data_IF_926614776531
#
_entry.id   IF_926614776531
#
_cell.length_a   1.000
_cell.length_b   1.000
_cell.length_c   1.000
_cell.angle_alpha   90.00
_cell.angle_beta   90.00
_cell.angle_gamma   90.00
#
_symmetry.space_group_name_H-M   'P 1'
#
loop_
_entity.id
_entity.type
_entity.pdbx_description
1 polymer ?
#
# COMPACT_ATOMS: atom_id res chain seq x y z
N UNK A 1 -8.32 1.32 1.52
CA UNK A 1 -9.01 1.46 0.30
C UNK A 1 -7.33 0.75 -0.88
N UNK A 2 -8.06 0.17 -1.99
CA UNK A 2 -6.56 -0.27 -2.99
C UNK A 2 -7.26 0.13 -4.42
N UNK A 3 -6.86 0.52 -5.26
CA UNK A 3 -7.33 1.43 -6.67
C UNK A 3 -6.60 0.66 -7.83
N UNK A 4 -7.40 0.45 -8.36
CA UNK A 4 -6.14 0.32 -10.02
C UNK A 4 -5.24 1.78 -10.42
N UNK A 5 -4.15 1.26 -10.98
CA UNK A 5 -3.24 2.00 -11.71
C UNK A 5 -3.61 2.64 -12.71
N UNK A 6 -4.61 1.46 -13.38
CA UNK A 6 -4.94 1.32 -14.84
C UNK A 6 -5.89 2.70 -15.00
N UNK A 7 -6.13 3.83 -15.91
CA UNK A 7 -6.84 4.50 -16.22
C UNK A 7 -6.54 5.07 -17.78
N UNK A 8 -8.04 4.81 -18.27
CA UNK A 8 -7.94 4.73 -20.21
C UNK A 8 -6.62 4.00 -20.54
N UNK A 9 -6.46 2.71 -20.46
CA UNK A 9 -5.84 1.86 -20.83
C UNK A 9 -4.19 2.16 -20.05
N UNK A 10 -4.05 3.45 -19.80
CA UNK A 10 -2.61 3.58 -19.26
C UNK A 10 -2.49 3.06 -17.80
N UNK A 11 -1.38 2.79 -17.75
CA UNK A 11 -0.54 2.17 -15.72
C UNK A 11 0.09 3.66 -15.63
N UNK A 12 -0.69 4.44 -14.43
CA UNK A 12 0.08 5.26 -13.72
C UNK A 12 1.40 4.82 -12.76
N UNK A 13 2.50 5.31 -12.28
CA UNK A 13 3.24 4.39 -11.38
C UNK A 13 2.80 5.69 -10.07
N UNK A 14 2.81 5.64 -8.89
CA UNK A 14 2.73 6.47 -7.86
C UNK A 14 3.89 6.33 -7.29
N UNK A 15 4.32 7.30 -6.48
CA UNK A 15 5.66 7.32 -5.39
C UNK A 15 4.41 8.08 -4.12
N UNK A 16 5.50 8.25 -2.99
CA UNK A 16 5.10 8.90 -1.72
C UNK A 16 5.96 10.05 -1.84
N UNK A 17 5.07 11.19 -1.79
CA UNK A 17 5.63 12.44 -2.05
C UNK A 17 5.99 13.61 -0.86
N UNK A 18 5.67 12.48 0.39
CA UNK A 18 6.28 13.07 1.75
C UNK A 18 5.17 14.52 2.05
N UNK A 19 4.10 14.67 1.25
CA UNK A 19 3.28 15.92 1.93
C UNK A 19 1.82 15.13 2.04
N UNK A 20 1.19 15.57 3.01
CA UNK A 20 -0.05 15.62 3.44
C UNK A 20 -1.13 16.53 3.29
N UNK A 21 -2.36 16.30 3.30
CA UNK A 21 -3.35 17.25 3.17
C UNK A 21 -4.43 16.79 3.84
N UNK A 22 -4.93 17.49 5.16
CA UNK A 22 -5.59 17.06 6.00
C UNK A 22 -6.05 15.58 6.69
N UNK A 23 -4.62 15.52 6.84
CA UNK A 23 -4.03 13.66 7.52
C UNK A 23 -3.80 12.92 6.68
N UNK A 24 -4.16 13.35 5.33
CA UNK A 24 -4.26 11.95 4.41
C UNK A 24 -3.12 12.40 3.58
N UNK A 25 -2.75 11.55 3.32
CA UNK A 25 -1.41 11.38 2.13
C UNK A 25 -1.40 11.55 0.73
N UNK A 26 -0.68 12.13 0.44
CA UNK A 26 -0.67 12.84 -1.09
C UNK A 26 0.64 11.89 -1.58
N UNK A 27 -0.01 11.23 -2.93
CA UNK A 27 0.89 10.25 -3.57
C UNK A 27 1.20 11.13 -4.84
N UNK A 28 2.37 10.70 -5.19
CA UNK A 28 3.08 11.19 -6.74
C UNK A 28 2.90 10.45 -7.65
N UNK A 29 2.20 10.90 -8.72
CA UNK A 29 2.53 10.25 -10.34
C UNK A 29 3.61 10.77 -10.53
N UNK A 30 4.40 9.35 -11.12
CA UNK A 30 5.82 9.90 -11.57
C UNK A 30 5.58 10.46 -12.89
N UNK A 31 5.22 10.11 -13.84
CA UNK A 31 4.58 10.53 -15.07
C UNK A 31 3.89 11.87 -15.47
N UNK A 32 2.87 12.22 -14.71
CA UNK A 32 2.27 13.83 -14.87
C UNK A 32 2.95 14.49 -13.93
N UNK A 33 3.78 14.11 -12.54
CA UNK A 33 3.90 15.04 -11.93
C UNK A 33 3.19 15.81 -10.57
N UNK A 34 1.75 15.17 -10.77
CA UNK A 34 0.67 15.70 -10.25
C UNK A 34 0.33 14.98 -8.86
N UNK A 35 -0.12 15.80 -8.02
CA UNK A 35 -0.12 14.69 -6.80
C UNK A 35 -1.81 13.97 -6.15
N UNK A 36 -1.66 13.05 -5.58
CA UNK A 36 -3.01 12.63 -5.38
C UNK A 36 -3.44 12.21 -4.31
N UNK A 37 -5.24 12.16 -4.20
CA UNK A 37 -5.18 12.13 -2.49
C UNK A 37 -5.32 10.71 -2.27
N UNK A 38 -4.60 9.83 -1.72
CA UNK A 38 -4.99 8.50 -1.22
C UNK A 38 -6.57 8.33 -1.08
N UNK A 39 -7.08 8.67 0.17
CA UNK A 39 -8.14 8.23 -0.11
C UNK A 39 -9.31 8.56 -1.07
N UNK A 40 -8.98 9.21 -1.67
CA UNK A 40 -10.20 9.76 -2.55
C UNK A 40 -10.02 9.15 -4.27
N UNK A 41 -8.76 8.92 -4.19
CA UNK A 41 -8.29 8.63 -5.97
C UNK A 41 -7.88 9.19 -6.92
N UNK A 42 -8.10 10.32 -6.59
CA UNK A 42 -8.44 11.97 -7.31
C UNK A 42 -6.85 12.53 -7.22
N UNK A 43 -6.34 13.35 -8.82
CA UNK A 43 -5.36 14.03 -8.43
C UNK A 43 -6.16 15.45 -8.04
N UNK A 44 -5.33 16.14 -7.09
CA UNK A 44 -5.53 17.52 -6.63
C UNK A 44 -4.50 18.55 -6.49
N UNK A 45 -3.82 18.10 -7.41
CA UNK A 45 -2.33 19.49 -7.55
C UNK A 45 -1.89 18.90 -9.07
N UNK A 46 -1.89 20.52 -10.10
CA UNK A 46 -1.30 20.12 -11.10
C UNK A 46 -2.50 19.94 -12.49
N UNK A 47 -2.08 19.61 -13.27
CA UNK A 47 -3.22 19.74 -14.60
C UNK A 47 -4.09 18.72 -14.39
N UNK A 48 -4.10 17.73 -13.50
CA UNK A 48 -4.82 17.23 -13.75
C UNK A 48 -6.07 17.46 -12.12
N UNK A 49 -5.77 18.59 -11.58
CA UNK A 49 -6.61 18.39 -10.59
C UNK A 49 -8.63 18.96 -10.79
N UNK A 50 -8.70 19.45 -11.91
CA UNK A 50 -9.54 19.55 -12.60
C UNK A 50 -10.08 18.78 -13.68
N UNK A 51 -9.29 17.63 -13.90
CA UNK A 51 -9.76 16.81 -14.82
C UNK A 51 -10.93 15.45 -14.64
N UNK A 52 -11.20 15.88 -13.02
CA UNK A 52 -12.73 14.59 -13.06
C UNK A 52 -11.88 13.37 -12.95
N UNK A 53 -10.67 13.00 -12.98
CA UNK A 53 -10.31 11.78 -13.08
C UNK A 53 -9.96 11.09 -11.63
N UNK A 54 -10.51 9.75 -11.90
CA UNK A 54 -10.60 9.08 -10.72
C UNK A 54 -9.80 7.60 -10.68
N UNK A 55 -9.51 7.44 -10.11
CA UNK A 55 -9.10 5.65 -9.81
C UNK A 55 -10.00 4.39 -9.46
N UNK A 56 -9.97 3.48 -10.21
CA UNK A 56 -11.37 2.73 -10.09
C UNK A 56 -10.81 2.22 -8.84
N UNK A 57 -11.65 1.52 -7.77
CA UNK A 57 -11.65 0.61 -6.98
C UNK A 57 -11.75 -0.44 -7.01
N UNK A 58 -10.38 -1.37 -6.49
CA UNK A 58 -10.28 -2.62 -6.32
C UNK A 58 -11.12 -3.44 -5.03
N UNK A 59 -12.04 -4.25 -5.11
CA UNK A 59 -12.79 -5.22 -3.98
C UNK A 59 -11.76 -5.89 -3.78
N UNK A 60 -11.75 -5.53 -1.74
CA UNK A 60 -11.17 -5.93 -0.98
C UNK A 60 -11.80 -6.63 0.13
N UNK A 61 -10.98 -7.93 0.93
CA UNK A 61 -11.73 -8.83 1.90
C UNK A 61 -10.90 -8.52 2.72
N UNK A 62 -11.11 -8.06 4.31
CA UNK A 62 -10.68 -8.06 5.42
C UNK A 62 -11.05 -8.98 6.15
N UNK A 63 -10.06 -9.73 6.71
CA UNK A 63 -10.57 -10.99 7.02
C UNK A 63 -9.44 -11.63 8.06
N UNK A 64 -9.65 -12.91 8.49
CA UNK A 64 -8.42 -13.49 9.22
C UNK A 64 -7.75 -14.55 8.49
N UNK A 65 -6.47 -14.61 8.79
CA UNK A 65 -5.49 -16.33 7.83
C UNK A 65 -6.43 -17.02 8.11
N UNK A 66 -7.06 -18.01 8.90
CA UNK A 66 -7.68 -18.49 9.60
C UNK A 66 -8.84 -19.01 8.29
N UNK A 67 -9.61 -18.15 8.59
CA UNK A 67 -10.65 -17.77 7.77
C UNK A 67 -10.34 -17.61 6.10
N UNK A 68 -9.35 -17.06 5.88
CA UNK A 68 -8.85 -17.33 4.11
C UNK A 68 -8.89 -18.52 3.93
N UNK A 69 -7.81 -19.20 4.43
CA UNK A 69 -7.23 -20.27 4.12
C UNK A 69 -8.64 -21.39 3.77
N UNK A 70 -9.70 -21.63 4.96
CA UNK A 70 -10.52 -22.09 4.95
C UNK A 70 -11.06 -22.15 3.96
N UNK A 71 -11.58 -20.97 3.18
CA UNK A 71 -12.13 -20.61 1.64
C UNK A 71 -11.22 -21.00 0.80
N UNK A 72 -10.01 -20.63 0.88
CA UNK A 72 -8.79 -21.09 -0.66
C UNK A 72 -7.44 -21.58 0.06
N UNK A 73 -7.55 -22.74 0.11
CA UNK A 73 -6.79 -23.69 0.71
C UNK A 73 -5.22 -24.03 -0.09
N UNK A 74 -5.54 -23.40 -1.32
CA UNK A 74 -4.58 -23.40 -2.40
C UNK A 74 -3.59 -22.23 -2.59
N UNK A 75 -4.05 -21.75 -2.00
CA UNK A 75 -3.07 -20.08 -1.15
C UNK A 75 -2.00 -20.86 -1.20
N UNK A 76 -1.15 -19.96 -2.38
CA UNK A 76 0.38 -20.03 -1.54
C UNK A 76 0.83 -18.47 -1.21
N UNK A 77 1.81 -18.61 -0.05
CA UNK A 77 2.74 -17.62 0.88
C UNK A 77 4.10 -17.39 0.17
N UNK A 78 4.90 -16.61 -0.15
CA UNK A 78 6.15 -16.23 -0.30
C UNK A 78 6.90 -16.87 0.91
N UNK A 79 7.97 -17.78 0.75
CA UNK A 79 8.85 -18.67 1.37
C UNK A 79 9.99 -17.06 1.87
N UNK A 80 10.06 -17.05 3.30
CA UNK A 80 10.78 -16.09 3.99
C UNK A 80 12.33 -16.93 3.59
N UNK A 81 12.79 -18.34 3.18
CA UNK A 81 13.98 -18.57 3.06
C UNK A 81 13.95 -18.13 1.32
N UNK A 82 13.71 -16.87 0.73
CA UNK A 82 13.80 -16.90 -0.81
C UNK A 82 15.54 -16.80 -1.62
N UNK A 83 16.09 -16.70 -0.69
CA UNK A 83 17.83 -16.64 -0.71
C UNK A 83 18.29 -15.18 -1.27
N UNK A 84 16.78 -14.10 -1.18
CA UNK A 84 17.26 -12.79 -1.56
C UNK A 84 17.38 -11.84 -0.49
N UNK A 85 16.45 -12.21 0.49
CA UNK A 85 16.55 -11.49 2.26
C UNK A 85 16.73 -12.42 2.95
N UNK A 86 17.96 -12.00 3.88
CA UNK A 86 17.44 -12.59 5.42
C UNK A 86 17.02 -12.79 5.86
N UNK A 87 16.43 -13.83 6.71
CA UNK A 87 15.49 -14.18 7.48
C UNK A 87 15.23 -13.22 8.49
N UNK A 88 16.69 -12.50 9.27
CA UNK A 88 16.49 -11.62 9.99
C UNK A 88 15.68 -10.53 9.59
N UNK A 89 15.55 -9.59 8.38
CA UNK A 89 14.85 -8.75 8.20
C UNK A 89 13.66 -9.07 8.04
N UNK A 90 12.90 -9.95 8.39
CA UNK A 90 11.64 -10.44 8.67
C UNK A 90 11.13 -11.00 10.33
N UNK A 91 12.36 -10.64 10.70
CA UNK A 91 12.01 -10.92 12.53
C UNK A 91 10.98 -10.85 13.26
N UNK A 92 9.71 -11.25 13.95
CA UNK A 92 8.78 -11.45 14.25
C UNK A 92 9.06 -9.78 15.07
N UNK A 93 7.62 -9.30 15.31
CA UNK A 93 7.90 -7.84 16.11
C UNK A 93 8.02 -8.01 16.99
N UNK A 94 7.51 -9.23 18.05
CA UNK A 94 7.59 -9.70 19.72
C UNK A 94 9.16 -10.11 19.91
N UNK A 95 9.97 -10.37 18.64
CA UNK A 95 11.30 -10.71 18.82
C UNK A 95 12.54 -9.73 19.41
N UNK A 96 13.34 -9.94 20.42
CA UNK A 96 13.95 -8.93 21.38
C UNK A 96 14.89 -7.81 20.18
N UNK A 97 15.53 -8.93 19.40
CA UNK A 97 16.09 -7.94 18.60
C UNK A 97 15.48 -7.21 17.44
N UNK A 98 14.00 -7.05 17.56
CA UNK A 98 13.48 -6.64 16.11
C UNK A 98 13.26 -4.82 16.62
N UNK A 99 13.62 -4.19 15.70
CA UNK A 99 13.39 -2.30 15.93
C UNK A 99 12.47 -1.98 16.75
N UNK A 100 10.99 -2.65 16.03
CA UNK A 100 10.20 -2.59 16.42
C UNK A 100 9.23 -3.39 18.55
N UNK A 101 10.32 -4.26 18.72
CA UNK A 101 10.44 -4.63 20.17
C UNK A 101 9.64 -3.91 21.15
N UNK A 102 10.70 -2.57 21.33
CA UNK A 102 10.40 -1.54 22.59
C UNK A 102 9.22 -1.28 22.26
N UNK A 103 8.99 -0.46 20.69
CA UNK A 103 7.29 0.33 20.73
C UNK A 103 6.39 -0.66 21.13
N UNK A 104 6.27 -2.04 21.00
CA UNK A 104 5.08 -2.73 21.30
C UNK A 104 5.13 -3.23 22.99
N UNK A 105 5.85 -3.01 23.67
CA UNK A 105 6.40 -3.79 24.78
C UNK A 105 6.52 -2.62 25.84
N UNK A 106 6.52 -1.38 25.30
CA UNK A 106 6.91 -0.31 26.41
C UNK A 106 4.90 0.01 26.64
N UNK A 107 4.90 0.56 27.90
CA UNK A 107 2.89 0.85 28.23
C UNK A 107 2.73 2.27 27.72
#
# INVERSE_FOLDING_TARGET
>A
MVYSTKINGKVLSFGTSGMLYHSNKLMYDRGTKSLWHQFLGEPVVDHLADSGTKLDLIPVTLTTWIDWLAIHPDTTVLDIKTGVYPITNYSPEDDLQSIYFRYRNTP
#
